data_IF_910969028750
#
_entry.id   IF_910969028750
#
_cell.length_a   1.000
_cell.length_b   1.000
_cell.length_c   1.000
_cell.angle_alpha   90.00
_cell.angle_beta   90.00
_cell.angle_gamma   90.00
#
_symmetry.space_group_name_H-M   'P 1'
#
loop_
_entity.id
_entity.type
_entity.pdbx_description
1 polymer ?
#
# COMPACT_ATOMS: atom_id res chain seq x y z
N UNK A 1 -2.36 8.05 7.87
CA UNK A 1 -1.66 6.95 7.28
C UNK A 1 -1.05 6.30 8.55
N UNK A 2 -0.84 5.52 8.81
CA UNK A 2 0.22 4.61 9.97
C UNK A 2 1.37 4.45 9.65
N UNK A 3 1.68 4.23 8.17
CA UNK A 3 2.80 3.90 7.20
C UNK A 3 2.58 3.67 5.87
N UNK A 4 3.95 3.90 5.22
CA UNK A 4 3.89 3.94 3.71
C UNK A 4 5.13 3.78 3.33
N UNK A 5 5.05 2.40 2.92
CA UNK A 5 6.17 1.73 2.07
C UNK A 5 5.97 1.87 0.53
N UNK A 6 6.93 2.38 0.06
CA UNK A 6 7.29 2.59 -1.80
C UNK A 6 8.50 1.86 -2.04
N UNK A 7 8.22 1.13 -3.24
CA UNK A 7 9.39 0.09 -4.07
C UNK A 7 9.67 0.43 -5.16
N UNK A 8 10.65 0.97 -5.76
CA UNK A 8 11.04 1.39 -7.16
C UNK A 8 12.15 0.37 -7.79
N UNK A 9 11.30 -0.65 -8.90
CA UNK A 9 12.41 -1.45 -9.31
C UNK A 9 12.55 -0.86 -10.77
N UNK A 10 13.84 -1.27 -11.27
CA UNK A 10 14.69 -0.71 -12.29
C UNK A 10 15.52 -0.07 -13.08
N UNK A 11 15.99 0.64 -14.18
CA UNK A 11 16.91 1.08 -14.64
C UNK A 11 16.98 2.78 -13.90
N UNK A 12 16.95 2.85 -12.61
CA UNK A 12 16.71 3.41 -11.65
C UNK A 12 17.81 5.20 -11.98
N UNK A 13 17.01 6.34 -12.44
CA UNK A 13 18.14 7.25 -12.86
C UNK A 13 18.79 6.83 -14.57
N UNK A 14 18.28 5.96 -15.19
CA UNK A 14 19.16 5.71 -16.27
C UNK A 14 20.36 5.00 -16.33
N UNK A 15 20.57 4.19 -14.86
CA UNK A 15 21.81 3.46 -15.03
C UNK A 15 21.69 2.08 -15.94
N UNK A 16 22.84 1.34 -16.32
CA UNK A 16 23.23 0.18 -16.98
C UNK A 16 22.67 -1.36 -16.22
N UNK A 17 22.83 -0.65 -15.01
CA UNK A 17 22.64 -1.77 -13.79
C UNK A 17 20.80 -1.89 -13.49
N UNK A 18 19.79 -2.63 -13.56
CA UNK A 18 18.69 -2.35 -12.84
C UNK A 18 18.69 -2.34 -11.10
N UNK A 19 18.39 -1.73 -10.54
CA UNK A 19 18.08 -1.88 -8.64
C UNK A 19 17.20 -1.57 -8.33
N UNK A 20 16.49 -2.50 -7.16
CA UNK A 20 15.52 -1.91 -6.34
C UNK A 20 15.64 -0.80 -5.14
N UNK A 21 15.26 -0.29 -5.33
CA UNK A 21 15.03 0.47 -3.61
C UNK A 21 13.99 0.56 -3.26
N UNK A 22 13.70 1.10 -1.98
CA UNK A 22 12.53 0.88 -1.29
C UNK A 22 12.31 1.79 0.18
N UNK A 23 11.52 2.50 -0.12
CA UNK A 23 11.72 3.54 1.56
C UNK A 23 10.34 2.80 2.28
N UNK A 24 10.36 3.13 3.42
CA UNK A 24 9.49 3.02 4.08
C UNK A 24 9.24 3.85 5.33
N UNK A 25 8.56 4.53 5.92
CA UNK A 25 7.99 5.26 6.93
C UNK A 25 7.04 4.92 7.83
N UNK A 26 7.23 4.79 8.72
CA UNK A 26 6.24 4.32 9.99
C UNK A 26 5.64 3.11 9.42
N UNK A 27 4.84 2.20 9.85
CA UNK A 27 4.60 0.73 10.06
C UNK A 27 4.07 0.39 9.06
N UNK A 28 3.99 -0.89 8.41
CA UNK A 28 3.38 -1.47 7.22
C UNK A 28 3.50 -3.29 7.69
N UNK A 29 2.56 -4.01 8.53
CA UNK A 29 2.56 -4.97 9.03
C UNK A 29 1.77 -6.08 7.86
N UNK A 30 2.73 -6.43 7.34
CA UNK A 30 2.52 -7.71 6.02
C UNK A 30 2.12 -8.89 6.06
N UNK A 31 2.64 -9.32 7.34
CA UNK A 31 2.01 -10.60 8.40
C UNK A 31 0.44 -10.26 8.77
N UNK A 32 -0.23 -8.93 9.24
CA UNK A 32 -0.97 -8.73 10.09
C UNK A 32 -2.36 -8.61 8.97
N UNK A 33 -3.17 -9.74 9.48
CA UNK A 33 -4.55 -9.90 8.12
C UNK A 33 -5.67 -8.78 8.23
N UNK A 34 -5.25 -8.14 9.67
CA UNK A 34 -6.22 -7.33 9.94
C UNK A 34 -6.02 -6.17 9.47
N UNK A 35 -4.53 -5.70 9.41
CA UNK A 35 -4.09 -4.98 9.17
C UNK A 35 -4.51 -4.36 7.64
N UNK A 36 -5.61 -3.79 7.24
CA UNK A 36 -5.83 -2.41 6.18
C UNK A 36 -4.37 -1.77 5.53
N UNK A 37 -4.14 -2.26 4.67
CA UNK A 37 -2.95 -1.91 3.51
C UNK A 37 -3.66 -2.13 2.40
N UNK A 38 -3.56 -1.17 1.64
CA UNK A 38 -3.99 -1.11 0.14
C UNK A 38 -2.46 -1.21 -0.01
N UNK A 39 -2.75 -1.89 -1.75
CA UNK A 39 -1.11 -1.84 -2.39
C UNK A 39 -1.71 -1.62 -3.93
N UNK A 40 -0.89 -0.50 -4.83
CA UNK A 40 -1.05 -0.08 -6.01
C UNK A 40 0.24 -0.60 -6.51
N UNK A 41 0.55 -0.99 -8.04
CA UNK A 41 1.31 -0.91 -8.75
C UNK A 41 1.12 -0.53 -9.74
N UNK A 42 2.19 0.49 -10.52
CA UNK A 42 2.09 1.33 -11.68
C UNK A 42 3.67 1.04 -12.26
N UNK A 43 3.93 1.04 -13.62
CA UNK A 43 4.73 1.04 -14.51
C UNK A 43 5.01 2.41 -15.35
N UNK A 44 6.16 3.20 -14.64
CA UNK A 44 6.54 4.33 -15.55
C UNK A 44 7.95 3.99 -17.08
N UNK A 45 6.85 4.45 -18.07
CA UNK A 45 8.08 4.23 -19.21
C UNK A 45 8.95 5.33 -19.54
N UNK A 46 10.23 4.79 -19.39
CA UNK A 46 11.03 6.13 -20.09
C UNK A 46 11.72 5.49 -20.91
N UNK A 47 12.44 6.62 -21.54
CA UNK A 47 13.18 6.27 -22.67
C UNK A 47 15.18 5.23 -22.63
N UNK A 48 14.57 4.81 -21.42
CA UNK A 48 15.55 3.80 -21.03
C UNK A 48 15.30 2.13 -20.92
N UNK A 49 13.70 2.01 -20.77
CA UNK A 49 13.40 0.98 -20.01
C UNK A 49 11.97 1.41 -18.97
N UNK A 50 11.52 0.64 -18.48
CA UNK A 50 10.28 0.68 -18.03
C UNK A 50 11.07 0.30 -16.34
N UNK A 51 10.24 1.18 -15.45
CA UNK A 51 10.63 1.42 -13.92
C UNK A 51 8.80 1.05 -13.48
N UNK A 52 9.46 -0.32 -12.44
CA UNK A 52 8.19 -0.27 -11.67
C UNK A 52 8.06 -0.18 -10.63
N UNK A 53 6.73 0.43 -9.64
CA UNK A 53 6.85 1.35 -8.59
C UNK A 53 5.52 0.60 -7.97
N UNK A 54 5.99 0.30 -6.91
CA UNK A 54 4.87 -0.43 -5.59
C UNK A 54 4.52 0.39 -4.87
N UNK A 55 3.39 0.72 -4.48
CA UNK A 55 3.30 1.31 -3.12
C UNK A 55 2.73 0.48 -1.79
N UNK A 56 2.56 0.41 -0.81
CA UNK A 56 1.44 0.03 0.28
C UNK A 56 1.21 1.16 0.99
N UNK A 57 0.02 1.60 1.67
CA UNK A 57 -0.21 2.39 2.67
C UNK A 57 -1.18 1.86 3.31
N UNK A 58 -0.46 2.00 4.43
CA UNK A 58 -1.51 1.34 5.87
C UNK A 58 -2.20 2.34 6.08
N UNK A 59 -3.65 2.16 5.96
CA UNK A 59 -4.79 3.06 6.73
C UNK A 59 -4.51 2.67 8.01
N UNK A 60 -4.85 1.41 9.22
CA UNK A 60 -5.16 1.00 10.22
C UNK A 60 -5.28 -0.44 10.35
N UNK A 61 -6.05 -0.66 11.31
CA UNK A 61 -6.80 -1.75 11.80
C UNK A 61 -8.15 -1.74 11.11
N UNK A 62 -8.44 -2.66 10.16
CA UNK A 62 -9.89 -2.78 9.34
C UNK A 62 -10.67 -2.97 10.92
N UNK A 63 -11.82 -2.16 10.65
CA UNK A 63 -12.74 -2.11 11.78
C UNK A 63 -13.63 -3.95 11.26
N UNK A 64 -14.20 -4.46 11.54
CA UNK A 64 -14.95 -5.21 11.36
C UNK A 64 -16.03 -4.72 11.64
N UNK A 65 -17.27 -4.96 10.54
CA UNK A 65 -18.01 -4.30 10.16
C UNK A 65 -19.27 -5.30 11.56
N UNK A 66 -19.47 -4.50 12.99
CA UNK A 66 -20.40 -4.51 13.81
C UNK A 66 -21.62 -4.62 13.62
N UNK A 67 -22.18 -5.66 13.05
CA UNK A 67 -23.70 -5.78 12.69
C UNK A 67 -24.40 -5.69 14.09
N UNK A 68 -23.64 -5.52 15.41
CA UNK A 68 -24.67 -4.71 16.42
C UNK A 68 -24.64 -3.00 16.04
N UNK A 69 -24.77 -1.96 15.17
CA UNK A 69 -24.69 -1.02 14.97
C UNK A 69 -25.66 -0.59 13.90
N UNK A 70 -25.95 -2.00 12.77
CA UNK A 70 -27.23 -1.91 12.23
C UNK A 70 -27.75 -2.07 12.54
N UNK A 71 -28.31 -2.96 13.54
CA UNK A 71 -29.65 -3.40 14.66
C UNK A 71 -30.41 -1.75 15.14
N UNK A 72 -29.60 -1.48 15.96
CA UNK A 72 -29.26 0.00 16.94
C UNK A 72 -30.54 1.49 15.52
N UNK A 73 -30.13 0.72 14.30
CA UNK A 73 -30.38 1.94 13.36
C UNK A 73 -31.59 1.62 12.72
N UNK A 74 -32.33 -0.16 13.03
CA UNK A 74 -33.24 -0.39 12.80
C UNK A 74 -34.55 -0.14 14.12
N UNK A 75 -34.05 0.03 15.13
CA UNK A 75 -34.85 -0.15 16.08
C UNK A 75 -35.10 1.31 16.78
N UNK A 76 -34.88 2.48 15.70
CA UNK A 76 -34.80 3.70 15.79
C UNK A 76 -36.04 4.14 14.46
N UNK A 77 -36.79 3.13 13.87
CA UNK A 77 -37.44 3.06 13.18
C UNK A 77 -38.86 2.42 13.57
#
# INVERSE_FOLDING_TARGET
AQGVRVSCAGRLGGNEIARTEWYREGRVPLHTLRADVDYGFAEAHTTMGIIGVKAWIYKGNAELPNAAKDEASLNLL
#
